data_IF_596479569191
#
_entry.id   IF_596479569191
#
_cell.length_a   1.000
_cell.length_b   1.000
_cell.length_c   1.000
_cell.angle_alpha   90.00
_cell.angle_beta   90.00
_cell.angle_gamma   90.00
#
_symmetry.space_group_name_H-M   'P 1'
#
loop_
_entity.id
_entity.type
_entity.pdbx_description
1 polymer ?
#
# COMPACT_ATOMS: atom_id res chain seq x y z
N UNK A 1 30.39 14.03 -4.82
CA UNK A 1 28.37 13.80 -4.75
C UNK A 1 28.04 13.78 -5.76
N UNK A 2 27.35 12.89 -6.09
CA UNK A 2 26.77 12.33 -7.61
C UNK A 2 25.51 13.61 -7.26
N UNK A 3 25.16 14.55 -8.56
CA UNK A 3 23.91 15.40 -8.84
C UNK A 3 22.74 14.35 -9.06
N UNK A 4 21.91 14.33 -8.24
CA UNK A 4 20.36 14.11 -8.23
C UNK A 4 19.62 14.72 -9.23
N UNK A 5 19.13 14.32 -10.87
CA UNK A 5 18.67 15.15 -11.41
C UNK A 5 17.13 14.49 -12.02
N UNK A 6 16.04 15.30 -11.46
CA UNK A 6 14.84 14.79 -12.00
C UNK A 6 14.35 14.80 -13.47
N UNK A 7 13.80 13.81 -14.03
CA UNK A 7 13.36 13.83 -15.77
C UNK A 7 11.71 13.06 -15.73
N UNK A 8 11.98 13.24 -17.36
CA UNK A 8 10.48 12.17 -17.43
C UNK A 8 10.75 11.52 -18.38
N UNK A 9 10.60 10.00 -18.46
CA UNK A 9 10.89 8.97 -19.55
C UNK A 9 10.12 9.42 -21.06
N UNK A 10 11.19 9.32 -22.43
CA UNK A 10 11.40 10.28 -23.07
C UNK A 10 10.29 8.82 -23.85
N UNK A 11 11.25 7.55 -24.11
CA UNK A 11 10.62 6.25 -23.94
C UNK A 11 11.72 5.24 -23.83
N UNK A 12 11.07 3.87 -23.52
CA UNK A 12 11.52 2.73 -22.69
C UNK A 12 11.50 1.67 -23.71
N UNK A 13 12.09 1.06 -24.09
CA UNK A 13 11.67 -0.36 -24.73
C UNK A 13 12.27 -1.47 -23.69
N UNK A 14 11.13 -2.07 -23.02
CA UNK A 14 11.13 -3.27 -22.42
C UNK A 14 11.61 -4.82 -23.26
N UNK A 15 11.65 -4.61 -24.08
CA UNK A 15 12.26 -6.11 -25.58
C UNK A 15 13.65 -5.59 -25.52
N UNK A 16 14.29 -4.76 -25.30
CA UNK A 16 15.52 -4.29 -25.90
C UNK A 16 16.20 -3.84 -24.41
N UNK A 17 15.40 -3.44 -23.14
CA UNK A 17 16.12 -3.49 -22.31
C UNK A 17 16.89 -2.26 -21.65
N UNK A 18 16.67 -0.83 -22.54
CA UNK A 18 17.11 0.43 -23.07
C UNK A 18 16.00 1.54 -22.96
N UNK A 19 16.39 2.84 -22.83
CA UNK A 19 15.78 4.08 -23.60
C UNK A 19 16.12 5.17 -23.29
N UNK A 20 15.45 6.46 -23.00
CA UNK A 20 15.95 7.84 -22.65
C UNK A 20 15.32 8.40 -21.85
N UNK A 21 15.56 9.61 -20.97
CA UNK A 21 14.91 10.33 -20.14
C UNK A 21 15.16 11.29 -20.67
N UNK A 22 14.31 12.22 -20.69
CA UNK A 22 14.60 13.85 -20.90
C UNK A 22 14.46 14.66 -19.31
N UNK A 23 15.74 15.36 -18.95
CA UNK A 23 15.84 16.20 -17.87
C UNK A 23 14.84 16.92 -17.88
N UNK A 24 14.54 17.32 -16.42
CA UNK A 24 13.15 18.62 -16.45
C UNK A 24 13.91 20.05 -16.38
N UNK A 25 13.07 21.03 -17.02
CA UNK A 25 13.72 22.32 -17.29
C UNK A 25 14.25 22.88 -16.07
N UNK A 26 15.43 23.30 -15.97
CA UNK A 26 16.46 23.59 -15.08
C UNK A 26 17.89 22.77 -14.71
N UNK A 27 17.83 21.73 -15.12
CA UNK A 27 18.60 20.67 -15.14
C UNK A 27 20.01 21.29 -16.24
N UNK A 28 21.20 20.74 -15.58
CA UNK A 28 22.83 21.08 -16.48
C UNK A 28 23.04 20.43 -17.76
N UNK A 29 21.95 19.69 -17.86
CA UNK A 29 21.82 18.83 -19.35
C UNK A 29 20.71 19.25 -19.41
N UNK A 30 20.40 19.69 -21.38
CA UNK A 30 19.44 19.36 -22.06
C UNK A 30 19.43 18.41 -22.79
N UNK A 31 20.18 17.72 -23.05
CA UNK A 31 19.96 16.43 -23.96
C UNK A 31 19.82 14.95 -23.00
N UNK A 32 18.84 14.21 -24.00
CA UNK A 32 18.48 12.83 -23.61
C UNK A 32 19.53 12.12 -23.07
N UNK A 33 19.25 11.60 -21.72
CA UNK A 33 19.96 10.71 -21.27
C UNK A 33 19.48 9.40 -21.21
N UNK A 34 20.81 8.33 -21.52
CA UNK A 34 20.85 7.11 -21.98
C UNK A 34 20.21 6.35 -20.86
N UNK A 35 19.37 4.95 -20.48
CA UNK A 35 18.71 4.87 -19.42
C UNK A 35 18.78 3.47 -19.70
N UNK A 36 19.56 2.46 -19.09
CA UNK A 36 19.95 1.12 -19.31
C UNK A 36 19.06 0.24 -18.26
N UNK A 37 18.50 -0.87 -18.71
CA UNK A 37 17.84 -1.64 -17.20
C UNK A 37 18.38 -2.18 -16.12
N UNK A 38 20.24 -2.01 -15.86
CA UNK A 38 20.60 -2.22 -15.30
C UNK A 38 21.05 -1.11 -14.28
N UNK A 39 20.88 -0.30 -14.41
CA UNK A 39 20.98 0.82 -14.00
C UNK A 39 19.27 1.50 -13.20
N UNK A 40 18.33 0.57 -13.33
CA UNK A 40 16.93 0.98 -12.67
C UNK A 40 17.01 0.55 -11.35
N UNK A 41 16.73 0.83 -10.48
CA UNK A 41 16.51 0.42 -9.22
C UNK A 41 14.77 0.26 -9.13
N UNK A 42 14.58 -1.01 -9.08
CA UNK A 42 13.26 -1.22 -9.34
C UNK A 42 12.98 -2.86 -8.62
N UNK A 43 12.27 -3.50 -7.82
CA UNK A 43 11.86 -4.70 -7.62
C UNK A 43 11.11 -5.29 -8.71
N UNK A 44 11.82 -6.18 -8.78
CA UNK A 44 11.24 -6.85 -10.91
C UNK A 44 11.63 -6.40 -11.69
N UNK A 45 10.65 -7.11 -13.01
CA UNK A 45 10.74 -6.35 -13.94
C UNK A 45 11.45 -4.84 -14.23
N UNK A 46 12.57 -4.56 -14.39
CA UNK A 46 12.79 -3.26 -14.22
C UNK A 46 12.96 -2.43 -15.91
N UNK A 47 11.47 -2.08 -16.06
CA UNK A 47 10.52 -1.30 -16.80
C UNK A 47 10.79 -0.12 -16.52
N UNK A 48 10.04 0.75 -17.54
CA UNK A 48 9.82 2.23 -17.20
C UNK A 48 8.93 2.42 -18.82
N UNK A 49 7.68 3.16 -18.17
CA UNK A 49 6.66 3.53 -19.04
C UNK A 49 6.87 4.96 -19.29
N UNK A 50 6.65 5.55 -20.51
CA UNK A 50 7.29 7.10 -21.51
C UNK A 50 6.14 7.85 -20.62
N UNK A 51 7.04 8.81 -20.03
CA UNK A 51 5.91 10.03 -19.54
C UNK A 51 6.01 10.11 -17.89
N UNK A 52 6.66 9.16 -17.55
CA UNK A 52 6.92 8.66 -16.35
C UNK A 52 7.94 9.93 -15.66
N UNK A 53 7.79 10.49 -14.57
CA UNK A 53 8.74 11.01 -13.83
C UNK A 53 9.39 10.19 -13.15
N UNK A 54 11.23 10.63 -13.19
CA UNK A 54 12.28 9.43 -12.56
C UNK A 54 13.22 10.66 -11.96
N UNK A 55 13.61 9.87 -10.67
CA UNK A 55 15.06 10.74 -10.15
C UNK A 55 16.09 10.01 -10.91
N UNK A 56 17.13 10.10 -11.27
CA UNK A 56 18.33 9.69 -11.29
C UNK A 56 19.96 10.32 -10.91
N UNK A 57 20.66 9.92 -11.10
CA UNK A 57 22.12 10.41 -10.98
C UNK A 57 23.09 10.18 -12.31
N UNK A 58 23.43 11.21 -13.10
CA UNK A 58 24.44 11.49 -14.13
C UNK A 58 25.51 10.65 -14.05
N UNK A 59 25.91 10.03 -14.83
CA UNK A 59 26.94 8.81 -15.15
C UNK A 59 27.53 9.37 -16.34
N UNK A 60 28.78 8.94 -16.82
CA UNK A 60 29.51 8.65 -17.75
C UNK A 60 30.05 7.43 -18.53
N UNK A 61 29.64 6.96 -19.83
CA UNK A 61 30.22 5.62 -20.07
C UNK A 61 31.83 5.61 -20.80
N UNK A 62 32.29 4.64 -20.85
CA UNK A 62 33.56 4.86 -21.14
C UNK A 62 33.94 5.63 -22.84
N UNK A 63 33.23 6.01 -23.39
CA UNK A 63 33.00 6.60 -24.86
C UNK A 63 32.75 8.44 -24.16
N UNK A 64 32.41 8.29 -22.91
CA UNK A 64 32.21 10.07 -22.37
C UNK A 64 31.05 10.61 -22.65
N UNK A 65 29.79 9.84 -22.90
CA UNK A 65 28.00 9.82 -23.17
C UNK A 65 27.96 9.59 -21.89
N UNK A 66 27.07 10.79 -21.62
CA UNK A 66 26.22 10.85 -20.58
C UNK A 66 24.80 10.00 -20.35
N UNK A 67 24.54 8.75 -19.20
CA UNK A 67 23.90 7.72 -18.72
C UNK A 67 23.38 7.88 -17.32
N UNK A 68 22.28 7.60 -17.43
CA UNK A 68 21.47 7.75 -16.43
C UNK A 68 21.91 6.84 -15.32
N UNK A 69 22.56 6.66 -14.19
CA UNK A 69 22.33 5.93 -12.96
C UNK A 69 21.71 5.94 -12.24
N UNK A 70 21.83 4.84 -10.97
CA UNK A 70 20.89 4.58 -9.82
C UNK A 70 19.47 5.83 -10.15
N UNK A 71 18.91 5.05 -11.16
CA UNK A 71 17.34 5.73 -11.89
C UNK A 71 16.03 4.68 -10.55
N UNK A 72 15.69 5.69 -10.08
CA UNK A 72 14.38 5.64 -9.19
C UNK A 72 12.97 6.87 -9.11
N UNK A 73 12.42 6.00 -8.76
CA UNK A 73 11.10 7.30 -8.71
C UNK A 73 11.41 8.66 -7.96
N UNK A 74 10.60 9.44 -8.16
CA UNK A 74 10.99 10.45 -7.54
C UNK A 74 10.83 10.49 -5.57
N UNK A 75 11.81 10.57 -5.17
CA UNK A 75 12.05 10.56 -3.44
C UNK A 75 12.59 9.41 -3.28
N UNK A 76 13.43 8.86 -4.45
CA UNK A 76 14.09 7.70 -3.94
C UNK A 76 13.64 6.23 -4.30
N UNK A 77 12.28 6.11 -4.37
CA UNK A 77 11.35 5.02 -4.22
C UNK A 77 11.89 4.13 -5.52
N UNK A 78 11.43 2.94 -5.40
CA UNK A 78 11.14 1.61 -6.54
C UNK A 78 10.79 2.39 -7.51
N UNK A 79 10.92 2.13 -8.71
CA UNK A 79 10.14 2.35 -9.88
C UNK A 79 9.47 1.45 -9.89
N UNK A 80 7.96 1.91 -9.65
CA UNK A 80 7.02 0.33 -10.31
C UNK A 80 6.73 0.50 -11.48
N UNK A 81 6.76 -0.72 -12.14
CA UNK A 81 6.56 -0.99 -13.17
C UNK A 81 4.87 -1.46 -13.48
N UNK A 82 4.25 -1.32 -14.95
CA UNK A 82 3.21 -0.83 -15.12
C UNK A 82 2.30 -1.90 -14.31
N UNK A 83 1.62 -1.02 -13.17
CA UNK A 83 0.39 -1.97 -13.23
C UNK A 83 -0.31 -2.94 -13.97
N UNK A 84 -0.50 -3.92 -14.13
CA UNK A 84 -1.10 -5.01 -15.34
C UNK A 84 -2.69 -4.49 -15.36
N UNK A 85 -2.98 -3.61 -16.50
CA UNK A 85 -4.27 -3.38 -16.56
C UNK A 85 -4.74 -4.81 -16.82
N UNK A 86 -5.78 -4.87 -15.43
CA UNK A 86 -6.61 -6.37 -15.46
C UNK A 86 -7.63 -6.47 -17.15
N UNK A 87 -7.31 -7.49 -17.64
CA UNK A 87 -7.86 -7.79 -18.70
C UNK A 87 -9.45 -7.89 -18.78
N UNK A 88 -10.23 -7.43 -18.79
CA UNK A 88 -11.68 -6.98 -19.43
C UNK A 88 -12.17 -8.09 -19.43
N UNK A 89 -12.34 -9.52 -18.68
CA UNK A 89 -12.87 -10.58 -18.96
C UNK A 89 -14.39 -10.21 -18.68
N UNK A 90 -15.02 -9.61 -19.62
CA UNK A 90 -16.21 -9.20 -19.80
C UNK A 90 -16.63 -9.15 -21.54
N UNK A 91 -16.69 -10.65 -21.74
CA UNK A 91 -17.62 -10.71 -23.03
C UNK A 91 -18.00 -11.94 -22.79
N UNK A 92 -19.67 -12.10 -22.39
CA UNK A 92 -20.85 -12.38 -22.89
C UNK A 92 -20.65 -13.62 -23.65
N UNK A 93 -20.98 -15.11 -22.81
CA UNK A 93 -22.27 -15.69 -23.30
C UNK A 93 -22.05 -16.85 -24.33
N UNK A 94 -21.26 -18.30 -23.97
CA UNK A 94 -21.17 -19.57 -24.70
C UNK A 94 -21.06 -20.39 -23.98
N UNK A 95 -22.25 -21.28 -23.81
CA UNK A 95 -22.63 -22.82 -23.10
C UNK A 95 -21.49 -23.62 -23.42
N UNK A 96 -20.67 -24.26 -21.87
CA UNK A 96 -19.25 -24.94 -21.74
C UNK A 96 -19.13 -25.13 -20.50
N UNK A 97 -18.75 -26.85 -20.26
CA UNK A 97 -18.75 -27.48 -19.30
C UNK A 97 -17.53 -27.15 -18.15
N UNK A 98 -17.92 -27.22 -17.22
CA UNK A 98 -16.64 -27.14 -15.99
C UNK A 98 -15.90 -28.28 -16.02
N UNK A 99 -14.42 -28.20 -16.53
CA UNK A 99 -13.70 -28.91 -15.81
C UNK A 99 -12.07 -27.96 -14.92
N UNK A 100 -12.83 -27.61 -13.68
CA UNK A 100 -11.61 -27.31 -12.82
C UNK A 100 -10.17 -28.34 -13.10
N UNK A 101 -8.96 -27.66 -13.84
CA UNK A 101 -7.93 -28.05 -13.80
C UNK A 101 -6.96 -26.73 -13.20
N UNK A 102 -7.03 -26.70 -12.07
CA UNK A 102 -5.13 -25.88 -11.41
C UNK A 102 -4.17 -25.81 -12.26
N UNK A 103 -3.66 -24.91 -12.90
CA UNK A 103 -2.31 -24.39 -13.25
C UNK A 103 -1.32 -23.96 -12.40
N UNK A 104 -0.82 -24.48 -12.22
CA UNK A 104 0.40 -23.93 -11.61
C UNK A 104 1.21 -23.15 -12.02
N UNK A 105 1.46 -21.40 -12.07
CA UNK A 105 2.34 -21.04 -12.60
C UNK A 105 2.80 -19.94 -12.07
N UNK A 106 4.15 -20.06 -11.50
CA UNK A 106 4.95 -19.11 -10.86
C UNK A 106 4.98 -17.13 -11.24
N UNK A 107 4.89 -16.92 -10.03
CA UNK A 107 5.57 -15.59 -9.88
C UNK A 107 5.21 -15.11 -8.57
N UNK A 108 5.26 -15.93 -7.72
CA UNK A 108 5.41 -15.47 -6.09
C UNK A 108 6.16 -13.95 -6.25
N UNK A 109 4.60 -12.71 -5.15
CA UNK A 109 5.24 -11.51 -5.26
C UNK A 109 7.02 -11.71 -4.42
N UNK A 110 7.74 -10.54 -4.33
CA UNK A 110 8.81 -10.10 -3.66
C UNK A 110 8.16 -10.06 -2.11
N UNK A 111 9.15 -10.88 -1.41
CA UNK A 111 8.66 -10.95 0.11
C UNK A 111 7.84 -11.62 0.29
N UNK A 112 7.50 -12.27 1.39
CA UNK A 112 6.55 -13.10 1.71
C UNK A 112 6.18 -11.89 2.71
N UNK A 113 4.93 -11.91 2.54
CA UNK A 113 3.98 -11.05 3.58
C UNK A 113 4.30 -11.24 4.89
N UNK A 114 3.77 -10.23 5.83
CA UNK A 114 4.09 -10.82 6.97
C UNK A 114 3.21 -11.73 7.64
N UNK A 115 2.21 -11.94 7.32
CA UNK A 115 0.94 -12.78 7.57
C UNK A 115 1.44 -14.19 6.85
N UNK A 116 2.64 -14.47 6.00
CA UNK A 116 2.94 -15.70 5.49
C UNK A 116 3.93 -16.13 6.45
N UNK A 117 4.24 -15.40 7.39
CA UNK A 117 5.05 -16.14 8.55
C UNK A 117 4.55 -16.35 9.97
N UNK A 118 3.21 -16.47 10.05
CA UNK A 118 2.11 -16.47 10.55
C UNK A 118 2.45 -18.08 10.47
N UNK A 119 2.04 -18.78 11.89
CA UNK A 119 2.05 -19.84 11.79
C UNK A 119 0.73 -20.79 11.78
N UNK A 120 0.43 -22.18 11.19
CA UNK A 120 -0.34 -22.50 10.35
C UNK A 120 -1.74 -22.91 11.32
N UNK A 121 -1.47 -22.50 12.12
CA UNK A 121 -2.75 -22.33 13.86
C UNK A 121 -3.33 -21.08 13.63
N UNK A 122 -2.47 -19.94 13.59
CA UNK A 122 -3.23 -18.67 13.16
C UNK A 122 -4.01 -18.71 12.08
N UNK A 123 -3.41 -18.93 11.24
CA UNK A 123 -3.73 -18.97 9.38
C UNK A 123 -4.84 -19.81 9.62
N UNK A 124 -5.52 -21.00 10.57
CA UNK A 124 -6.33 -21.67 10.19
C UNK A 124 -7.40 -20.89 11.33
N UNK A 125 -7.19 -20.25 12.66
CA UNK A 125 -7.90 -19.69 13.34
C UNK A 125 -8.50 -18.49 12.46
N UNK A 126 -8.01 -17.65 12.01
CA UNK A 126 -8.41 -16.73 10.37
C UNK A 126 -9.52 -16.76 9.84
N UNK A 127 -8.78 -18.66 8.61
CA UNK A 127 -9.65 -18.88 8.07
C UNK A 127 -11.47 -19.03 8.68
N UNK A 128 -11.29 -20.20 10.13
CA UNK A 128 -12.26 -20.65 10.67
C UNK A 128 -13.37 -19.00 11.01
N UNK A 129 -12.49 -18.01 11.26
CA UNK A 129 -13.34 -17.05 11.93
C UNK A 129 -13.68 -16.06 10.42
N UNK A 130 -13.60 -16.57 9.42
CA UNK A 130 -13.95 -15.56 8.30
C UNK A 130 -13.08 -14.14 7.69
N UNK A 131 -11.78 -14.32 8.79
CA UNK A 131 -11.04 -13.52 8.33
C UNK A 131 -10.04 -12.98 7.56
N UNK A 132 -10.79 -12.24 6.48
CA UNK A 132 -9.91 -11.70 4.96
C UNK A 132 -8.80 -11.34 5.48
N UNK A 133 -8.04 -12.34 4.50
CA UNK A 133 -6.66 -12.26 4.48
C UNK A 133 -6.44 -11.83 2.51
N UNK A 134 -6.41 -10.54 2.72
CA UNK A 134 -5.92 -9.92 1.37
C UNK A 134 -4.41 -9.70 1.47
N UNK A 135 -3.89 -9.26 -0.50
CA UNK A 135 -2.72 -9.36 -0.56
C UNK A 135 -1.89 -8.20 0.22
N UNK A 136 -1.52 -8.70 1.84
CA UNK A 136 -0.55 -8.35 2.83
C UNK A 136 -1.49 -7.01 3.57
N UNK A 137 -2.60 -7.53 3.76
CA UNK A 137 -3.49 -6.55 4.64
C UNK A 137 -4.53 -7.21 5.27
N UNK A 138 -4.99 -7.43 6.48
CA UNK A 138 -5.55 -7.98 7.51
C UNK A 138 -6.46 -6.89 7.95
N UNK A 139 -7.94 -6.73 7.90
CA UNK A 139 -8.67 -5.97 8.53
C UNK A 139 -9.33 -6.83 9.49
N UNK A 140 -9.47 -6.66 10.22
CA UNK A 140 -10.22 -7.01 11.94
C UNK A 140 -11.14 -5.78 13.07
N UNK A 141 -11.93 -6.38 13.40
CA UNK A 141 -12.61 -5.60 14.31
C UNK A 141 -12.08 -6.12 16.06
N UNK A 142 -11.71 -5.05 16.49
CA UNK A 142 -11.95 -5.22 18.09
C UNK A 142 -11.99 -4.67 18.67
N UNK A 143 -13.36 -5.43 19.62
CA UNK A 143 -14.32 -4.62 20.41
C UNK A 143 -15.09 -3.49 19.50
N UNK A 144 -15.13 -2.00 19.86
CA UNK A 144 -15.89 -1.05 19.28
C UNK A 144 -14.39 -0.12 18.30
N UNK A 145 -13.79 -0.69 18.26
CA UNK A 145 -12.21 -1.07 17.73
C UNK A 145 -12.22 -1.45 16.22
N UNK A 146 -12.30 -0.78 14.58
CA UNK A 146 -11.78 -1.64 13.76
C UNK A 146 -10.10 -1.17 13.47
N UNK A 147 -9.52 -2.43 13.52
CA UNK A 147 -7.62 -1.83 13.09
C UNK A 147 -7.72 -2.69 11.63
N UNK A 148 -7.01 -1.80 10.73
CA UNK A 148 -6.53 -2.35 9.29
C UNK A 148 -5.12 -2.56 9.59
N UNK A 149 -4.34 -3.48 9.56
CA UNK A 149 -2.91 -4.04 9.80
C UNK A 149 -2.61 -4.23 7.73
N UNK A 150 -1.94 -3.53 7.83
CA UNK A 150 -1.57 -3.22 6.18
C UNK A 150 -0.05 -3.69 6.12
N UNK A 151 0.69 -3.37 4.85
CA UNK A 151 2.01 -4.24 4.31
C UNK A 151 3.00 -3.09 4.99
N UNK A 152 4.23 -3.78 5.36
CA UNK A 152 5.56 -2.77 5.20
C UNK A 152 5.19 -2.38 7.09
N UNK A 153 4.55 -2.90 7.67
CA UNK A 153 4.12 -2.60 9.37
C UNK A 153 3.21 -1.29 10.00
N UNK A 154 2.69 -1.33 8.40
CA UNK A 154 1.88 0.47 8.65
C UNK A 154 0.36 -0.26 9.06
N UNK A 155 0.09 0.32 10.32
CA UNK A 155 -1.27 0.05 10.62
C UNK A 155 -2.05 1.29 11.00
N UNK A 156 -3.51 1.46 10.53
CA UNK A 156 -4.49 2.33 10.83
C UNK A 156 -5.97 1.88 11.55
N UNK A 157 -6.55 1.89 12.82
CA UNK A 157 -7.70 2.08 13.34
C UNK A 157 -8.61 3.18 13.47
N UNK A 158 -9.66 2.67 13.67
CA UNK A 158 -10.93 3.52 13.58
C UNK A 158 -11.62 3.07 15.23
N UNK A 159 -12.01 4.08 16.02
CA UNK A 159 -12.68 3.54 16.89
C UNK A 159 -14.04 4.30 16.98
N UNK A 160 -15.30 3.45 17.74
CA UNK A 160 -16.79 3.59 17.50
C UNK A 160 -16.51 5.07 17.95
N UNK A 161 -16.15 5.84 19.17
CA UNK A 161 -15.66 6.92 19.68
C UNK A 161 -15.57 8.21 19.23
N UNK A 162 -15.11 7.83 18.03
CA UNK A 162 -14.84 8.99 16.96
C UNK A 162 -13.27 9.25 17.42
N UNK A 163 -12.12 8.21 17.55
CA UNK A 163 -11.03 7.94 17.51
C UNK A 163 -10.40 7.01 16.35
N UNK A 164 -9.20 8.23 15.98
CA UNK A 164 -8.65 7.66 14.49
C UNK A 164 -6.67 7.70 15.04
N UNK A 165 -6.24 6.78 14.73
CA UNK A 165 -4.68 6.86 14.59
C UNK A 165 -4.32 5.90 13.67
N UNK A 166 -3.01 5.94 13.42
CA UNK A 166 -2.49 5.66 12.60
C UNK A 166 -0.71 5.27 13.09
N UNK A 167 -0.16 4.46 12.93
CA UNK A 167 0.98 3.88 13.45
C UNK A 167 1.72 2.53 12.80
N UNK A 168 2.95 1.83 13.49
CA UNK A 168 3.16 1.03 12.76
C UNK A 168 2.68 0.00 14.02
N UNK A 169 2.96 -1.76 13.31
CA UNK A 169 3.01 -2.76 14.06
C UNK A 169 4.12 -3.82 13.53
N UNK A 170 4.03 -4.33 15.11
CA UNK A 170 4.64 -5.63 14.90
C UNK A 170 3.54 -6.61 15.07
N UNK A 171 3.79 -7.77 14.09
CA UNK A 171 3.31 -8.84 14.62
C UNK A 171 4.00 -10.49 14.65
N UNK A 172 4.23 -11.07 15.64
CA UNK A 172 5.25 -12.45 15.80
C UNK A 172 4.53 -13.42 15.21
N UNK A 173 5.03 -14.99 14.48
CA UNK A 173 4.73 -15.83 14.09
C UNK A 173 3.25 -16.58 14.95
N UNK A 174 3.33 -16.21 16.36
CA UNK A 174 1.93 -16.91 17.53
C UNK A 174 0.73 -15.84 17.31
N UNK A 175 0.86 -14.97 16.77
CA UNK A 175 -0.36 -14.28 15.95
C UNK A 175 -0.71 -12.95 17.10
N UNK A 176 0.22 -12.48 17.69
CA UNK A 176 0.45 -11.35 18.73
C UNK A 176 0.58 -10.02 18.09
N UNK A 177 0.08 -9.30 17.81
CA UNK A 177 0.40 -8.00 17.53
C UNK A 177 0.41 -6.60 18.32
N UNK A 178 1.84 -5.74 18.31
CA UNK A 178 1.95 -4.81 19.37
C UNK A 178 1.75 -3.43 18.19
N UNK A 179 1.22 -2.45 18.71
CA UNK A 179 0.99 -1.28 17.97
C UNK A 179 2.26 -0.34 18.69
N UNK A 180 2.98 0.81 17.79
CA UNK A 180 3.33 1.80 18.05
C UNK A 180 2.36 2.67 17.01
N UNK A 181 1.41 3.51 17.80
CA UNK A 181 0.80 4.81 17.92
C UNK A 181 1.54 6.03 17.52
N UNK A 182 1.99 6.77 15.92
CA UNK A 182 2.61 7.64 16.05
C UNK A 182 1.91 9.09 15.77
N UNK A 183 0.41 9.06 15.22
CA UNK A 183 -0.07 10.27 14.72
C UNK A 183 -2.24 9.69 15.15
N UNK A 184 -2.48 10.30 16.41
CA UNK A 184 -3.70 10.59 16.74
C UNK A 184 -4.69 11.19 16.72
N UNK A 185 -6.35 11.67 16.42
CA UNK A 185 -7.12 12.51 16.44
C UNK A 185 -8.34 11.88 17.27
N UNK A 186 -8.83 12.85 17.99
CA UNK A 186 -10.23 12.76 18.19
C UNK A 186 -11.72 13.25 17.76
N UNK A 187 -12.78 12.83 17.20
CA UNK A 187 -13.58 14.08 17.43
C UNK A 187 -13.91 14.42 18.68
N UNK A 188 -13.92 15.26 18.57
CA UNK A 188 -14.81 16.48 19.93
C UNK A 188 -16.35 16.77 19.56
N UNK A 189 -17.04 16.04 20.26
CA UNK A 189 -18.40 15.96 20.06
C UNK A 189 -19.18 17.15 20.48
N UNK A 190 -18.51 18.42 21.68
CA UNK A 190 -18.72 19.58 22.06
C UNK A 190 -18.23 20.80 20.88
N UNK A 191 -17.22 21.01 19.98
CA UNK A 191 -17.06 21.77 18.79
C UNK A 191 -17.27 20.89 17.87
N UNK A 192 -17.50 19.96 17.09
CA UNK A 192 -18.19 19.13 16.58
C UNK A 192 -16.74 18.86 15.22
N UNK A 193 -15.57 19.21 15.72
CA UNK A 193 -14.12 18.84 14.90
C UNK A 193 -13.16 18.01 15.70
N UNK A 194 -12.25 17.36 14.44
CA UNK A 194 -11.47 16.30 14.84
C UNK A 194 -10.01 16.98 15.40
N UNK A 195 -9.53 16.66 16.30
CA UNK A 195 -8.39 17.50 17.41
C UNK A 195 -7.82 16.72 17.63
N UNK A 196 -6.71 16.72 17.39
CA UNK A 196 -5.02 15.93 18.36
C UNK A 196 -5.33 16.28 19.86
N UNK A 197 -5.86 14.62 20.51
CA UNK A 197 -6.29 14.76 21.66
C UNK A 197 -4.76 13.86 22.53
N UNK A 198 -4.57 13.98 23.65
CA UNK A 198 -3.62 13.06 24.44
C UNK A 198 -4.36 12.02 25.11
N UNK A 199 -5.31 12.25 24.82
CA UNK A 199 -6.14 10.92 25.13
C UNK A 199 -5.60 9.55 24.33
N UNK A 200 -5.07 8.78 24.50
CA UNK A 200 -4.71 7.34 24.09
C UNK A 200 -5.52 5.92 24.75
N UNK A 201 -6.83 6.11 25.58
CA UNK A 201 -7.37 5.27 26.61
C UNK A 201 -8.26 4.31 25.39
N UNK A 202 -8.33 4.37 24.24
CA UNK A 202 -9.46 3.97 23.27
C UNK A 202 -8.76 3.11 22.16
N UNK A 203 -7.44 3.58 21.99
CA UNK A 203 -6.19 2.65 21.29
C UNK A 203 -5.80 1.34 21.69
N UNK A 204 -6.01 -0.13 21.04
CA UNK A 204 -5.52 -0.93 20.95
C UNK A 204 -4.27 -1.26 21.31
N UNK A 205 -3.16 -1.21 22.35
CA UNK A 205 -2.18 -1.15 22.15
C UNK A 205 -1.43 -2.74 21.75
N UNK A 206 -1.67 -3.72 22.13
CA UNK A 206 -1.30 -4.97 21.06
C UNK A 206 -2.77 -5.73 21.74
N UNK A 207 -2.75 -6.41 20.95
CA UNK A 207 -3.80 -7.93 20.66
C UNK A 207 -3.43 -9.18 20.13
N UNK A 208 -4.11 -10.49 20.23
CA UNK A 208 -3.34 -11.52 20.12
C UNK A 208 -5.15 -12.05 18.73
N UNK A 209 -4.22 -12.30 17.52
CA UNK A 209 -5.14 -12.47 16.10
C UNK A 209 -5.92 -13.95 16.29
N UNK A 210 -5.47 -14.84 17.24
CA UNK A 210 -6.60 -15.59 17.69
C UNK A 210 -7.44 -15.59 18.71
N UNK A 211 -6.97 -14.09 19.18
CA UNK A 211 -8.28 -14.04 20.67
C UNK A 211 -9.52 -14.00 20.35
N UNK A 212 -10.40 -14.21 21.15
CA UNK A 212 -11.75 -14.24 20.91
C UNK A 212 -12.68 -12.86 20.39
N UNK A 213 -12.27 -11.98 20.74
CA UNK A 213 -12.76 -10.69 20.78
C UNK A 213 -12.32 -9.95 19.47
N UNK A 214 -11.02 -10.85 18.44
CA UNK A 214 -11.27 -10.28 17.11
C UNK A 214 -12.13 -10.89 16.57
N UNK A 215 -13.01 -10.04 15.37
CA UNK A 215 -13.80 -10.52 14.75
C UNK A 215 -13.93 -10.21 13.36
N UNK A 216 -14.13 -10.52 12.08
CA UNK A 216 -14.28 -10.43 10.77
C UNK A 216 -14.98 -8.75 10.73
N UNK A 217 -14.05 -7.65 9.74
CA UNK A 217 -14.90 -6.54 9.97
C UNK A 217 -16.26 -7.11 9.06
N UNK A 218 -17.61 -7.23 9.09
CA UNK A 218 -18.70 -6.87 8.60
C UNK A 218 -18.50 -6.08 7.03
N UNK A 219 -19.77 -6.90 6.45
CA UNK A 219 -19.61 -6.36 5.01
C UNK A 219 -20.49 -4.76 4.97
N UNK A 220 -21.26 -4.79 6.22
CA UNK A 220 -21.98 -2.79 6.45
C UNK A 220 -21.08 -1.88 7.16
N UNK A 221 -20.05 -2.33 7.81
CA UNK A 221 -18.89 -1.93 8.81
C UNK A 221 -18.10 -0.95 8.09
N UNK A 222 -18.05 0.09 7.83
CA UNK A 222 -16.93 1.09 7.27
C UNK A 222 -17.06 1.87 8.47
N UNK A 223 -15.95 2.43 8.51
CA UNK A 223 -15.32 3.38 9.68
C UNK A 223 -16.47 4.96 9.44
N UNK A 224 -16.95 4.95 8.42
CA UNK A 224 -18.20 5.99 8.06
C UNK A 224 -19.72 5.54 9.13
N UNK A 225 -19.59 3.96 8.63
CA UNK A 225 -20.77 3.39 9.08
C UNK A 225 -20.99 3.36 10.63
N UNK A 226 -19.31 2.70 11.15
CA UNK A 226 -19.39 3.24 12.26
C UNK A 226 -19.39 4.24 13.47
N UNK A 227 -19.29 5.52 12.91
CA UNK A 227 -18.92 6.55 13.48
C UNK A 227 -20.68 7.71 13.00
N UNK A 228 -21.42 6.82 12.00
CA UNK A 228 -22.89 7.55 12.05
C UNK A 228 -22.53 8.86 10.83
N UNK A 229 -23.25 10.30 11.51
CA UNK A 229 -23.05 11.05 11.58
C UNK A 229 -22.16 12.17 12.03
N UNK A 230 -21.04 12.02 12.09
CA UNK A 230 -20.01 12.42 12.18
C UNK A 230 -19.01 13.28 11.17
N UNK A 231 -18.82 14.36 10.97
CA UNK A 231 -18.34 15.33 10.08
C UNK A 231 -16.82 13.98 9.36
N UNK A 232 -16.82 14.74 8.39
CA UNK A 232 -15.59 13.72 7.47
C UNK A 232 -14.12 14.28 8.11
N UNK A 233 -13.31 13.08 8.73
CA UNK A 233 -11.92 13.46 9.13
C UNK A 233 -10.81 14.09 8.05
N UNK A 234 -11.07 13.85 6.80
CA UNK A 234 -10.63 14.17 5.78
C UNK A 234 -9.31 15.64 5.95
N UNK A 235 -9.84 16.49 6.28
CA UNK A 235 -9.23 17.69 6.56
C UNK A 235 -8.28 17.74 7.58
N UNK A 236 -8.59 17.14 8.97
CA UNK A 236 -7.86 17.12 9.83
C UNK A 236 -7.17 16.15 10.15
N UNK A 237 -7.09 14.95 9.02
CA UNK A 237 -5.90 14.02 8.80
C UNK A 237 -4.84 14.53 8.14
N UNK A 238 -5.44 15.51 6.80
CA UNK A 238 -4.27 16.30 5.73
C UNK A 238 -3.33 17.79 6.77
N UNK A 239 -4.15 17.93 7.59
CA UNK A 239 -3.07 19.07 8.91
C UNK A 239 -2.47 18.65 9.35
N UNK A 240 -2.81 17.25 10.30
CA UNK A 240 -2.36 16.37 11.10
C UNK A 240 -1.02 15.66 10.32
N UNK A 241 -0.84 15.69 9.04
CA UNK A 241 0.13 14.74 8.45
C UNK A 241 -0.18 13.28 8.32
N UNK A 242 -0.98 12.70 8.34
CA UNK A 242 -1.51 11.23 8.31
C UNK A 242 -1.37 11.10 7.23
N UNK A 243 -0.17 9.67 6.66
CA UNK A 243 -0.73 8.98 5.52
C UNK A 243 -1.85 8.75 5.37
N UNK A 244 -2.70 8.35 5.99
CA UNK A 244 -4.02 8.05 5.24
C UNK A 244 -4.54 9.05 5.06
N UNK A 245 -4.59 9.47 3.62
CA UNK A 245 -5.23 10.57 3.24
C UNK A 245 -6.72 10.53 2.93
N UNK A 246 -7.25 8.77 2.82
CA UNK A 246 -8.40 8.94 2.21
C UNK A 246 -8.64 7.50 4.07
N UNK A 247 -9.67 6.95 4.59
CA UNK A 247 -9.91 6.80 5.09
C UNK A 247 -10.87 5.77 5.03
N UNK A 248 -10.04 4.74 3.98
CA UNK A 248 -10.50 3.82 3.11
C UNK A 248 -10.63 2.49 4.18
N UNK A 249 -11.20 2.62 5.12
CA UNK A 249 -11.53 1.73 6.27
C UNK A 249 -13.36 0.94 5.73
N UNK A 250 -13.11 0.73 4.12
CA UNK A 250 -14.35 0.56 3.13
C UNK A 250 -14.52 -0.96 3.87
N UNK A 251 -16.13 -1.22 4.06
CA UNK A 251 -16.38 -2.42 3.94
C UNK A 251 -16.55 -2.75 2.09
N UNK A 252 -15.67 -3.52 1.88
CA UNK A 252 -15.64 -3.91 0.27
C UNK A 252 -17.23 -4.66 0.26
N UNK A 253 -18.29 -3.97 -0.76
CA UNK A 253 -19.24 -4.61 -0.50
C UNK A 253 -18.77 -5.94 -1.40
N UNK A 254 -19.57 -7.20 -1.15
CA UNK A 254 -19.45 -8.30 -1.85
C UNK A 254 -20.17 -8.39 -2.83
N UNK A 255 -19.44 -8.07 -4.21
CA UNK A 255 -20.09 -8.02 -5.37
C UNK A 255 -21.40 -9.22 -5.12
N UNK A 256 -22.56 -8.59 -5.23
CA UNK A 256 -23.59 -9.54 -5.42
C UNK A 256 -23.78 -10.01 -7.53
N UNK A 257 -23.48 -11.41 -7.33
CA UNK A 257 -23.80 -12.62 -8.15
C UNK A 257 -23.64 -11.77 -9.60
#
# INVERSE_FOLDING_TARGET
MAEKVQGSVKWFSNRKGYGFITPADGSSITEDIFVHQSSIFCEGYRTLDEGWAVEFEIGYDDNGKAKAVSVTAPGGGPCFGPRKARPNTRRRDGKGNRTKKAGKGTAKPIEPFWHDSLTDSVKGLLEKKDIRKTTGTIDVSVGDARVKLGTNGYSSTAHASGLLAEGSFTCDADGNVAFTWEHWIAYDKASGVWAVTGDKSGLPSAFNLGDADVLPVQADETAQTLWGDLSDPKSALEENGFQMRHVVLTARRKDKK
#
